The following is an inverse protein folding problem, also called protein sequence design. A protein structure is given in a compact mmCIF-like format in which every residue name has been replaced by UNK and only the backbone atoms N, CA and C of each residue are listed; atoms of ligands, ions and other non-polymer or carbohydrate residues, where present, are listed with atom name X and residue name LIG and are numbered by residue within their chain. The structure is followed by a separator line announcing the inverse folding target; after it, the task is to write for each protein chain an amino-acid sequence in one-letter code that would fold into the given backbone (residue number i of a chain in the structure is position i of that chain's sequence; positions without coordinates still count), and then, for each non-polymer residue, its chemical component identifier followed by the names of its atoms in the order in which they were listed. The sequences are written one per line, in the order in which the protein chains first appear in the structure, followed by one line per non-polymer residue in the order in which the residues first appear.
data_IF_863830787845
#
_entry.id   IF_863830787845
#
_cell.length_a   1.000
_cell.length_b   1.000
_cell.length_c   1.000
_cell.angle_alpha   90.00
_cell.angle_beta   90.00
_cell.angle_gamma   90.00
#
_symmetry.space_group_name_H-M   'P 1'
#
loop_
_entity.id
_entity.type
_entity.pdbx_description
1 polymer ?
#
# COMPACT_ATOMS: atom_id res chain seq x y z
N UNK A 1 -3.54 17.16 -37.67
CA UNK A 1 -4.74 16.96 -36.76
C UNK A 1 -5.71 15.84 -36.42
N UNK A 2 -5.40 15.60 -35.73
CA UNK A 2 -6.35 14.19 -35.26
C UNK A 2 -8.26 14.66 -35.33
N UNK A 3 -8.75 14.03 -35.84
CA UNK A 3 -10.00 14.63 -35.91
C UNK A 3 -10.68 14.16 -34.50
N UNK A 4 -11.04 15.57 -33.67
CA UNK A 4 -11.83 15.29 -32.82
C UNK A 4 -13.37 14.13 -33.25
N UNK A 5 -13.44 13.54 -32.56
CA UNK A 5 -14.32 12.63 -32.21
C UNK A 5 -15.21 12.92 -31.98
N UNK A 6 -16.22 13.84 -32.14
CA UNK A 6 -17.52 14.62 -31.78
C UNK A 6 -18.73 13.66 -31.83
N UNK A 7 -19.48 13.20 -31.11
CA UNK A 7 -20.06 12.06 -30.79
C UNK A 7 -21.80 12.90 -31.23
N UNK A 8 -22.25 12.37 -32.68
CA UNK A 8 -23.37 13.26 -33.04
C UNK A 8 -24.21 13.34 -32.37
N UNK A 9 -25.20 12.37 -30.99
CA UNK A 9 -25.65 12.38 -30.11
C UNK A 9 -25.24 12.83 -28.45
N UNK A 10 -25.70 14.24 -28.42
CA UNK A 10 -24.98 14.79 -27.26
C UNK A 10 -25.17 14.00 -25.92
N UNK A 11 -26.43 13.29 -25.49
CA UNK A 11 -26.76 12.14 -24.57
C UNK A 11 -26.08 10.62 -24.72
N UNK A 12 -25.75 10.35 -25.52
CA UNK A 12 -24.90 9.12 -26.17
C UNK A 12 -23.54 9.34 -25.08
N UNK A 13 -22.91 9.92 -25.22
CA UNK A 13 -21.55 9.99 -24.18
C UNK A 13 -21.91 9.58 -22.56
N UNK A 14 -23.98 10.22 -22.39
CA UNK A 14 -23.84 10.32 -20.85
C UNK A 14 -24.68 8.65 -20.46
N UNK A 15 -25.34 8.66 -21.50
CA UNK A 15 -25.56 6.66 -21.23
C UNK A 15 -24.57 5.86 -21.17
N UNK A 16 -23.36 5.80 -21.73
CA UNK A 16 -22.55 5.01 -21.56
C UNK A 16 -21.43 5.05 -20.46
N UNK A 17 -21.25 6.69 -19.82
CA UNK A 17 -21.14 6.51 -18.59
C UNK A 17 -21.90 6.29 -17.66
N UNK A 18 -23.32 6.44 -17.35
CA UNK A 18 -24.55 6.33 -16.67
C UNK A 18 -24.22 4.94 -15.81
N UNK A 19 -23.42 3.82 -16.40
CA UNK A 19 -23.50 2.81 -15.45
C UNK A 19 -22.32 2.70 -14.29
N UNK A 20 -21.44 3.12 -14.92
CA UNK A 20 -19.72 3.47 -14.28
C UNK A 20 -20.52 4.44 -12.94
N UNK A 21 -20.86 5.29 -13.45
CA UNK A 21 -21.61 6.75 -12.35
C UNK A 21 -22.08 6.25 -11.45
N UNK A 22 -23.09 5.01 -11.65
CA UNK A 22 -24.26 5.16 -10.48
C UNK A 22 -23.37 3.72 -9.65
N UNK A 23 -22.73 2.84 -10.63
CA UNK A 23 -21.82 1.51 -9.31
C UNK A 23 -20.84 2.86 -8.20
N UNK A 24 -20.51 3.66 -8.96
CA UNK A 24 -19.48 4.86 -7.65
C UNK A 24 -20.60 5.27 -7.03
N UNK A 25 -21.43 6.04 -7.12
CA UNK A 25 -22.65 6.68 -6.19
C UNK A 25 -22.64 5.23 -5.26
N UNK A 26 -23.66 4.20 -5.81
CA UNK A 26 -24.79 3.33 -4.57
C UNK A 26 -23.38 2.81 -3.85
N UNK A 27 -22.01 2.09 -4.47
CA UNK A 27 -21.01 1.51 -3.87
C UNK A 27 -20.10 2.32 -2.83
N UNK A 28 -19.59 3.43 -3.55
CA UNK A 28 -18.61 3.91 -3.08
C UNK A 28 -19.33 5.47 -1.99
N UNK A 29 -19.48 6.34 -2.86
CA UNK A 29 -19.85 7.61 -2.03
C UNK A 29 -21.58 7.42 -1.41
N UNK A 30 -22.25 6.67 -1.10
CA UNK A 30 -23.15 6.36 -0.37
C UNK A 30 -22.79 5.92 1.15
N UNK A 31 -22.12 4.41 0.75
CA UNK A 31 -21.30 4.19 2.34
C UNK A 31 -20.12 5.01 2.70
N UNK A 32 -19.92 6.22 2.11
CA UNK A 32 -19.19 7.03 2.70
C UNK A 32 -19.78 8.29 3.18
N UNK A 33 -20.83 8.17 2.56
CA UNK A 33 -21.79 9.36 3.73
C UNK A 33 -22.58 8.79 4.41
N UNK A 34 -22.87 7.51 4.40
CA UNK A 34 -23.23 6.76 5.78
C UNK A 34 -21.97 6.86 7.18
N UNK A 35 -21.04 6.44 6.32
CA UNK A 35 -20.04 6.49 7.63
C UNK A 35 -19.77 7.56 8.23
N UNK A 36 -20.04 9.30 7.57
CA UNK A 36 -20.02 10.38 7.49
C UNK A 36 -21.29 10.86 9.03
N UNK A 37 -22.43 10.03 8.69
CA UNK A 37 -23.50 10.06 9.51
C UNK A 37 -23.34 9.64 10.18
N UNK A 38 -22.68 8.38 10.51
CA UNK A 38 -22.47 7.34 11.92
C UNK A 38 -21.49 7.61 12.67
N UNK A 39 -20.31 8.48 12.44
CA UNK A 39 -18.95 8.69 13.20
C UNK A 39 -19.73 10.03 13.90
N UNK A 40 -21.39 11.36 13.79
CA UNK A 40 -21.46 11.56 14.87
C UNK A 40 -22.74 11.11 15.35
N UNK A 41 -22.83 9.68 15.75
CA UNK A 41 -23.63 8.85 16.27
C UNK A 41 -22.89 8.40 17.78
N UNK A 42 -23.56 8.01 18.29
CA UNK A 42 -23.22 7.38 19.53
C UNK A 42 -24.36 6.30 19.68
N UNK A 43 -24.13 4.81 19.39
CA UNK A 43 -24.64 3.94 19.37
C UNK A 43 -24.64 2.94 20.69
N UNK A 44 -25.72 2.18 20.97
CA UNK A 44 -25.64 1.44 22.09
C UNK A 44 -25.02 -0.31 21.21
N UNK A 45 -24.22 -0.92 22.05
CA UNK A 45 -23.92 -1.98 21.18
C UNK A 45 -24.93 -3.54 20.88
N UNK A 46 -26.37 -2.56 20.80
CA UNK A 46 -27.53 -3.69 20.98
C UNK A 46 -28.01 -2.66 19.33
N UNK A 47 -27.47 -1.33 19.12
CA UNK A 47 -28.37 -0.86 18.34
C UNK A 47 -29.81 -0.28 18.01
N UNK A 48 -29.94 -0.70 19.62
CA UNK A 48 -31.58 -0.19 20.13
C UNK A 48 -31.49 1.69 20.48
N UNK A 49 -30.32 2.38 20.93
CA UNK A 49 -30.60 3.18 20.93
C UNK A 49 -29.62 4.22 20.50
N UNK A 50 -29.38 5.21 19.58
CA UNK A 50 -28.80 6.23 18.50
C UNK A 50 -28.91 7.88 19.12
N UNK A 51 -28.04 8.26 19.90
CA UNK A 51 -28.09 9.60 20.18
C UNK A 51 -26.72 10.72 19.17
N UNK A 52 -26.95 11.34 18.52
CA UNK A 52 -26.53 12.65 17.77
C UNK A 52 -25.20 13.22 18.91
N UNK A 53 -24.14 13.03 18.47
CA UNK A 53 -23.18 14.02 19.80
C UNK A 53 -21.85 14.52 18.50
N UNK A 54 -22.44 14.86 17.41
CA UNK A 54 -21.95 16.18 16.68
C UNK A 54 -20.08 15.20 16.38
N UNK A 55 -19.28 16.01 16.99
CA UNK A 55 -17.91 15.80 17.07
C UNK A 55 -17.28 14.92 18.41
N UNK A 56 -17.85 14.66 19.53
CA UNK A 56 -17.46 13.92 20.84
C UNK A 56 -16.72 12.96 20.12
N UNK A 57 -17.10 12.13 19.43
CA UNK A 57 -16.53 10.87 18.41
C UNK A 57 -15.06 10.76 18.13
N UNK A 58 -15.09 11.96 17.10
CA UNK A 58 -13.71 12.27 16.69
C UNK A 58 -12.77 12.85 18.31
N UNK A 59 -13.12 13.63 18.94
CA UNK A 59 -12.41 14.20 20.16
C UNK A 59 -11.74 12.87 21.02
N UNK A 60 -12.18 12.10 21.47
CA UNK A 60 -12.79 10.80 22.11
C UNK A 60 -11.74 10.17 21.03
N UNK A 61 -11.34 9.84 19.91
CA UNK A 61 -10.59 9.09 19.03
C UNK A 61 -9.30 9.58 19.10
N UNK A 62 -9.43 11.10 18.91
CA UNK A 62 -8.24 11.59 18.86
C UNK A 62 -7.26 11.93 20.32
N UNK A 63 -7.89 11.28 21.15
CA UNK A 63 -7.59 11.78 22.57
C UNK A 63 -7.42 10.20 23.25
N UNK A 64 -7.44 9.04 22.32
CA UNK A 64 -7.19 7.75 22.93
C UNK A 64 -5.78 7.43 22.35
N UNK A 65 -4.58 6.83 23.68
CA UNK A 65 -3.54 6.32 23.64
C UNK A 65 -3.29 5.16 22.49
N UNK A 66 -4.54 4.48 22.57
CA UNK A 66 -4.31 3.06 21.34
C UNK A 66 -4.00 3.53 20.13
N UNK A 67 -5.11 4.80 19.48
CA UNK A 67 -5.43 5.24 18.28
C UNK A 67 -4.17 5.93 17.98
N UNK A 68 -3.76 6.91 18.57
CA UNK A 68 -1.94 7.62 18.72
C UNK A 68 -1.06 6.38 18.36
N UNK A 69 -1.09 5.35 19.55
CA UNK A 69 -0.10 3.89 19.04
C UNK A 69 -0.59 3.49 17.36
N UNK A 70 -1.92 3.51 16.73
CA UNK A 70 -1.89 2.65 15.70
C UNK A 70 -1.89 3.41 14.43
N UNK A 71 -1.94 5.01 15.09
CA UNK A 71 -0.98 5.95 13.83
C UNK A 71 0.13 5.90 13.66
N UNK A 72 1.05 5.74 14.87
CA UNK A 72 2.67 5.12 14.79
C UNK A 72 2.94 4.20 14.45
N UNK A 73 1.99 3.05 14.71
CA UNK A 73 2.46 1.79 13.71
C UNK A 73 2.03 1.42 12.40
N UNK A 74 1.27 2.40 12.16
CA UNK A 74 0.49 2.33 10.41
C UNK A 74 1.77 3.22 9.62
N UNK A 75 2.73 4.37 10.36
CA UNK A 75 3.37 5.13 9.79
C UNK A 75 4.70 4.21 9.63
N UNK A 76 4.83 3.99 10.85
CA UNK A 76 6.51 2.71 10.20
C UNK A 76 6.15 1.86 9.33
N UNK A 77 4.83 0.96 9.42
CA UNK A 77 4.85 -0.20 8.58
C UNK A 77 4.67 0.54 7.50
N UNK A 78 3.94 1.64 7.25
CA UNK A 78 3.59 2.38 5.46
C UNK A 78 4.88 2.67 4.98
N UNK A 79 5.78 3.58 5.56
CA UNK A 79 6.78 3.95 5.62
C UNK A 79 7.89 2.49 5.03
N UNK A 80 8.11 1.81 5.81
CA UNK A 80 9.07 0.49 5.85
C UNK A 80 8.55 -0.68 4.69
N UNK A 81 7.60 -0.73 4.51
CA UNK A 81 7.23 -1.53 3.18
C UNK A 81 7.11 -0.78 1.79
N UNK A 82 6.64 0.82 1.96
CA UNK A 82 7.27 1.35 0.61
C UNK A 82 8.82 1.26 0.21
N UNK A 83 8.93 1.60 1.33
CA UNK A 83 11.05 1.80 0.50
C UNK A 83 10.94 0.44 0.76
N UNK A 84 10.87 -0.47 1.17
CA UNK A 84 11.59 -1.82 1.12
C UNK A 84 11.28 -2.39 -0.22
N UNK A 85 9.61 -2.30 -0.56
CA UNK A 85 9.33 -2.83 -1.97
C UNK A 85 9.68 -2.12 -2.94
N UNK A 86 9.70 -0.75 -3.00
CA UNK A 86 10.18 0.08 -3.94
C UNK A 86 11.61 -0.20 -4.40
N UNK A 87 12.15 0.07 -3.60
CA UNK A 87 13.82 -0.16 -3.09
C UNK A 87 14.52 -1.65 -3.98
N UNK A 88 13.85 -2.32 -3.52
CA UNK A 88 13.96 -3.89 -3.98
C UNK A 88 13.56 -4.42 -5.57
N UNK A 89 12.65 -3.76 -5.65
CA UNK A 89 11.97 -3.79 -6.88
C UNK A 89 12.56 -3.12 -8.01
N UNK A 90 12.94 -2.07 -7.56
CA UNK A 90 14.27 -0.96 -8.69
C UNK A 90 15.29 -1.80 -8.93
N UNK A 91 15.66 -2.31 -7.72
CA UNK A 91 17.42 -3.14 -7.83
C UNK A 91 16.79 -4.56 -9.12
N UNK A 92 15.78 -5.53 -8.72
CA UNK A 92 15.32 -6.46 -9.29
C UNK A 92 15.24 -6.25 -11.17
N UNK A 93 14.69 -4.96 -11.35
CA UNK A 93 14.25 -4.81 -12.59
C UNK A 93 15.46 -3.94 -13.06
N UNK A 94 16.54 -3.25 -12.86
CA UNK A 94 17.51 -2.59 -13.12
C UNK A 94 18.22 -4.23 -13.83
N UNK A 95 18.47 -4.85 -13.22
CA UNK A 95 19.55 -6.60 -13.12
C UNK A 95 18.00 -7.04 -14.26
N UNK A 96 17.35 -7.44 -14.14
CA UNK A 96 16.15 -7.80 -15.16
C UNK A 96 16.55 -7.40 -16.33
N UNK A 97 16.88 -6.00 -16.14
CA UNK A 97 16.97 -5.49 -17.99
C UNK A 97 17.97 -6.07 -18.65
N UNK A 98 19.18 -6.19 -17.45
CA UNK A 98 20.67 -6.56 -18.70
C UNK A 98 20.60 -8.13 -18.71
N UNK A 99 19.51 -9.28 -18.51
CA UNK A 99 19.10 -10.31 -18.70
C UNK A 99 18.58 -10.52 -20.29
N UNK A 100 19.52 -11.62 -21.16
CA UNK A 100 20.09 -11.17 -22.23
C UNK A 100 18.72 -12.14 -22.49
N UNK A 101 18.98 -13.58 -21.70
CA UNK A 101 18.41 -15.03 -22.26
C UNK A 101 17.54 -15.44 -20.60
N UNK A 102 16.04 -16.16 -21.00
CA UNK A 102 15.78 -16.84 -20.22
C UNK A 102 14.80 -15.23 -19.11
N UNK A 103 14.72 -14.13 -20.32
CA UNK A 103 14.17 -13.28 -19.63
C UNK A 103 12.29 -13.10 -19.32
N UNK A 104 11.95 -13.97 -20.32
CA UNK A 104 11.00 -14.48 -20.07
C UNK A 104 10.41 -15.23 -18.68
N UNK A 105 11.15 -16.11 -18.65
CA UNK A 105 11.02 -17.03 -16.95
C UNK A 105 11.24 -15.95 -15.53
N UNK A 106 12.35 -14.94 -16.05
CA UNK A 106 12.56 -14.16 -14.68
C UNK A 106 11.39 -13.49 -14.34
N UNK A 107 10.89 -12.71 -15.21
CA UNK A 107 9.61 -12.22 -15.05
C UNK A 107 8.71 -12.35 -14.76
N UNK A 108 8.16 -13.61 -15.06
CA UNK A 108 7.27 -14.40 -15.03
C UNK A 108 7.21 -14.67 -13.50
N UNK A 109 8.27 -15.35 -12.37
CA UNK A 109 8.41 -15.76 -11.25
C UNK A 109 9.03 -15.17 -10.31
N UNK A 110 9.09 -13.56 -10.73
CA UNK A 110 8.93 -11.97 -10.27
C UNK A 110 7.98 -11.96 -10.09
N UNK A 111 6.65 -11.63 -10.93
CA UNK A 111 5.63 -11.14 -10.53
C UNK A 111 4.32 -12.10 -10.63
N UNK A 112 5.00 -13.40 -9.82
CA UNK A 112 4.30 -14.40 -9.23
C UNK A 112 3.45 -14.40 -8.04
N UNK A 113 4.46 -13.31 -7.07
CA UNK A 113 3.85 -12.75 -5.37
C UNK A 113 3.02 -12.54 -5.26
N UNK A 114 2.30 -11.54 -6.41
CA UNK A 114 1.29 -10.70 -6.53
C UNK A 114 0.12 -11.13 -6.75
N UNK A 115 0.03 -12.57 -7.55
CA UNK A 115 -1.19 -13.44 -7.91
C UNK A 115 -1.97 -13.81 -6.11
N UNK A 116 -0.94 -14.19 -5.15
CA UNK A 116 -1.28 -14.84 -4.15
C UNK A 116 -1.90 -13.76 -3.03
N UNK A 117 -3.26 -14.52 -2.94
CA UNK A 117 -4.25 -13.78 -1.79
C UNK A 117 -3.69 -12.94 -0.73
N UNK A 118 -3.83 -11.70 -0.22
CA UNK A 118 -3.36 -11.28 1.03
C UNK A 118 -3.18 -12.11 2.23
N UNK A 119 -4.12 -12.34 2.54
CA UNK A 119 -4.50 -13.32 3.64
C UNK A 119 -3.46 -15.26 3.75
N UNK A 120 -3.93 -15.40 2.28
CA UNK A 120 -2.63 -16.82 2.06
C UNK A 120 -1.30 -16.61 2.45
N UNK A 121 -0.94 -15.45 1.92
CA UNK A 121 0.75 -15.11 1.62
C UNK A 121 1.45 -14.86 3.22
N UNK A 122 -0.22 -14.19 3.95
CA UNK A 122 0.15 -13.65 5.64
C UNK A 122 0.61 -15.25 6.48
N UNK A 123 -0.50 -16.33 6.23
CA UNK A 123 -0.40 -17.37 6.71
C UNK A 123 1.07 -18.11 6.03
N UNK A 124 1.04 -18.00 4.87
CA UNK A 124 2.47 -18.86 4.27
C UNK A 124 3.71 -18.62 5.16
N UNK A 125 3.92 -17.58 5.12
CA UNK A 125 5.12 -16.53 5.28
C UNK A 125 5.38 -17.12 7.16
N UNK A 126 3.85 -16.57 8.15
CA UNK A 126 3.65 -17.40 9.21
C UNK A 126 4.15 -18.74 9.89
N UNK A 127 3.58 -19.79 8.59
CA UNK A 127 4.42 -20.85 9.24
C UNK A 127 5.40 -20.71 8.86
N UNK A 128 6.21 -20.69 7.75
CA UNK A 128 7.50 -20.24 7.62
C UNK A 128 8.79 -20.19 8.55
N UNK A 129 7.74 -19.15 9.59
CA UNK A 129 9.20 -18.11 10.66
C UNK A 129 8.44 -18.57 11.60
N UNK A 130 7.30 -19.62 11.82
CA UNK A 130 6.69 -19.84 12.79
C UNK A 130 8.15 -19.98 14.13
N UNK A 131 8.10 -20.12 15.28
CA UNK A 131 9.54 -20.11 16.49
C UNK A 131 9.71 -21.40 16.50
N UNK A 132 8.00 -22.53 16.28
CA UNK A 132 8.55 -23.75 16.72
C UNK A 132 9.20 -24.49 15.65
N UNK A 133 8.20 -24.73 14.76
CA UNK A 133 8.10 -25.64 13.49
C UNK A 133 8.53 -24.76 11.84
N UNK A 134 8.82 -23.74 11.88
CA UNK A 134 9.35 -22.72 10.60
C UNK A 134 10.80 -23.25 10.41
N UNK A 135 10.64 -23.31 9.02
CA UNK A 135 12.21 -24.18 8.36
C UNK A 135 13.00 -22.42 8.66
N UNK A 136 12.67 -20.99 8.29
CA UNK A 136 13.27 -20.09 8.29
C UNK A 136 13.53 -19.95 9.59
N UNK A 137 12.44 -19.89 10.52
CA UNK A 137 12.85 -19.34 11.87
C UNK A 137 13.91 -20.40 12.82
N UNK A 138 14.13 -21.76 12.45
CA UNK A 138 15.16 -22.85 12.69
C UNK A 138 16.44 -22.31 11.94
N UNK A 139 16.64 -21.65 11.06
CA UNK A 139 17.55 -21.15 10.20
C UNK A 139 18.31 -20.29 10.71
N UNK A 140 17.57 -19.29 11.31
CA UNK A 140 17.56 -17.78 11.97
C UNK A 140 18.16 -18.02 13.37
N UNK A 141 17.84 -19.12 14.32
CA UNK A 141 18.34 -19.75 15.53
C UNK A 141 19.29 -20.54 15.41
N UNK A 142 19.90 -20.77 14.03
CA UNK A 142 21.11 -21.59 14.17
C UNK A 142 22.37 -20.09 13.51
N UNK A 143 21.44 -19.35 13.40
CA UNK A 143 22.44 -18.11 13.25
C UNK A 143 22.86 -17.55 14.75
N UNK A 144 22.19 -17.53 15.25
CA UNK A 144 22.13 -17.03 16.75
C UNK A 144 21.19 -15.56 16.94
N UNK A 145 20.17 -15.57 16.44
CA UNK A 145 18.83 -14.58 16.27
C UNK A 145 17.83 -15.44 17.28
N UNK A 146 17.36 -14.95 17.92
CA UNK A 146 16.26 -15.17 19.48
C UNK A 146 15.22 -14.69 18.10
N UNK A 147 14.54 -15.77 17.23
CA UNK A 147 13.04 -15.10 16.60
C UNK A 147 12.24 -15.66 17.06
N UNK A 148 11.08 -14.86 17.90
CA UNK A 148 9.54 -15.21 18.21
C UNK A 148 8.53 -14.20 18.15
N UNK A 149 8.14 -13.82 16.59
CA UNK A 149 7.65 -12.65 15.83
C UNK A 149 6.46 -12.67 17.07
N UNK A 150 5.78 -14.06 17.66
CA UNK A 150 4.34 -14.17 18.48
C UNK A 150 4.79 -13.26 20.02
N UNK A 151 5.54 -13.13 20.48
CA UNK A 151 6.21 -12.61 21.70
C UNK A 151 6.95 -11.24 21.48
N UNK A 152 7.61 -11.36 20.36
CA UNK A 152 8.40 -9.62 20.22
C UNK A 152 7.39 -8.74 19.22
N UNK A 153 7.12 -7.96 19.35
CA UNK A 153 6.73 -6.67 18.62
C UNK A 153 7.35 -6.44 18.00
N UNK A 154 8.47 -5.87 17.97
CA UNK A 154 9.79 -5.53 16.29
C UNK A 154 9.38 -6.89 16.05
N UNK A 155 9.48 -7.78 15.90
CA UNK A 155 9.95 -9.00 14.98
C UNK A 155 8.64 -8.95 14.55
N UNK A 156 7.44 -9.55 14.64
CA UNK A 156 6.22 -9.10 14.51
C UNK A 156 6.05 -8.32 13.20
N UNK A 157 6.59 -6.79 13.51
CA UNK A 157 6.11 -5.74 12.93
C UNK A 157 7.07 -5.95 11.43
N UNK A 158 8.75 -6.95 11.90
CA UNK A 158 9.48 -7.05 10.81
C UNK A 158 9.11 -7.98 10.01
N UNK A 159 8.13 -9.22 10.69
CA UNK A 159 7.79 -10.16 9.71
C UNK A 159 6.56 -9.79 8.43
N UNK A 160 5.13 -8.88 8.96
CA UNK A 160 4.09 -8.13 8.64
C UNK A 160 4.32 -7.50 7.24
N UNK A 161 5.95 -6.45 7.60
CA UNK A 161 6.26 -5.57 6.57
C UNK A 161 7.31 -6.75 5.61
N UNK A 162 8.11 -7.90 5.78
CA UNK A 162 8.26 -8.56 5.32
C UNK A 162 7.36 -9.40 4.18
N UNK A 163 6.35 -9.75 4.51
CA UNK A 163 4.75 -10.37 3.84
C UNK A 163 4.51 -9.26 2.65
N UNK A 164 4.06 -8.02 3.33
CA UNK A 164 3.73 -6.96 2.65
C UNK A 164 4.55 -6.56 1.51
N UNK A 165 5.87 -6.15 1.83
CA UNK A 165 6.87 -6.00 0.71
C UNK A 165 7.25 -7.07 -0.64
N UNK A 166 7.00 -8.36 0.08
CA UNK A 166 7.38 -9.14 -0.33
C UNK A 166 6.24 -9.48 -1.95
N UNK A 167 4.96 -9.17 -1.73
CA UNK A 167 4.10 -9.09 -2.61
C UNK A 167 4.01 -7.88 -3.57
N UNK A 168 3.97 -6.85 -2.85
CA UNK A 168 4.29 -5.20 -3.87
C UNK A 168 5.81 -5.59 -4.16
N UNK A 169 6.38 -5.63 -4.32
CA UNK A 169 7.60 -5.88 -4.53
C UNK A 169 7.51 -6.42 -6.25
N UNK A 170 6.74 -7.17 -6.92
CA UNK A 170 5.88 -8.10 -7.67
C UNK A 170 5.72 -6.61 -8.38
N UNK A 171 4.50 -5.88 -8.23
CA UNK A 171 3.74 -4.63 -8.72
C UNK A 171 4.61 -3.96 -9.27
N UNK A 172 5.80 -3.20 -8.06
CA UNK A 172 6.85 -2.39 -8.34
C UNK A 172 7.39 -2.94 -9.40
N UNK A 173 7.83 -3.83 -9.39
CA UNK A 173 8.87 -4.56 -10.31
C UNK A 173 7.97 -4.48 -12.10
N UNK A 174 6.98 -4.91 -11.81
CA UNK A 174 6.20 -4.22 -13.28
C UNK A 174 6.59 -3.09 -14.01
N UNK A 175 5.98 -2.21 -13.20
CA UNK A 175 5.91 -0.85 -13.62
C UNK A 175 7.35 -0.47 -13.76
N UNK A 176 8.33 -1.01 -12.47
CA UNK A 176 9.83 -0.20 -13.09
C UNK A 176 10.47 -0.74 -14.39
N UNK A 177 10.13 -2.03 -14.71
CA UNK A 177 10.76 -2.97 -15.63
C UNK A 177 10.32 -2.31 -17.53
N UNK A 178 8.74 -1.85 -16.98
CA UNK A 178 7.86 -0.64 -17.97
C UNK A 178 8.74 0.55 -18.64
N UNK A 179 8.56 1.03 -17.15
CA UNK A 179 9.43 2.14 -16.97
C UNK A 179 10.96 2.30 -17.89
N UNK A 180 11.60 1.67 -17.13
CA UNK A 180 13.08 1.04 -17.79
C UNK A 180 13.38 1.20 -19.47
N UNK A 181 12.17 0.04 -19.90
CA UNK A 181 11.78 -0.23 -21.48
C UNK A 181 11.38 1.05 -22.48
N UNK A 182 10.85 1.92 -21.39
CA UNK A 182 10.46 3.56 -21.97
C UNK A 182 11.68 4.40 -22.63
N UNK A 183 12.98 4.39 -21.78
CA UNK A 183 13.82 5.09 -21.83
C UNK A 183 14.33 5.09 -23.28
N UNK A 184 14.40 5.63 -23.99
CA UNK A 184 15.55 5.75 -25.43
C UNK A 184 17.07 5.18 -25.07
N UNK A 185 16.87 4.32 -25.78
CA UNK A 185 18.32 3.30 -25.74
C UNK A 185 20.01 4.24 -26.30
N UNK A 186 19.50 5.10 -27.31
CA UNK A 186 20.16 6.35 -27.62
C UNK A 186 20.79 6.94 -26.44
N UNK A 187 19.99 7.90 -25.29
CA UNK A 187 20.63 8.58 -24.56
C UNK A 187 21.58 7.53 -23.60
N UNK A 188 21.49 6.34 -23.19
CA UNK A 188 22.33 5.73 -22.61
C UNK A 188 23.48 5.66 -23.56
N UNK A 189 23.78 4.43 -24.59
CA UNK A 189 24.61 5.07 -25.64
C UNK A 189 25.43 6.18 -25.54
N UNK A 190 24.70 7.26 -25.98
CA UNK A 190 25.53 8.26 -26.03
C UNK A 190 26.69 8.70 -24.80
N UNK A 191 25.88 8.83 -23.82
CA UNK A 191 26.53 8.77 -22.32
C UNK A 191 27.42 8.11 -22.42
N UNK A 192 27.36 6.54 -22.55
CA UNK A 192 28.50 5.62 -23.00
C UNK A 192 30.10 6.03 -23.78
N UNK A 193 29.49 6.33 -24.81
CA UNK A 193 30.49 7.29 -25.72
C UNK A 193 31.01 8.55 -25.06
N UNK A 194 30.74 9.50 -24.26
CA UNK A 194 31.20 10.69 -23.36
C UNK A 194 31.84 9.56 -22.02
N UNK A 195 31.95 9.00 -22.12
CA UNK A 195 32.79 8.04 -21.12
C UNK A 195 32.03 7.72 -19.75
N UNK A 196 30.81 8.23 -19.66
CA UNK A 196 30.10 7.57 -18.36
C UNK A 196 30.07 6.37 -17.74
N UNK A 197 30.80 6.17 -16.52
CA UNK A 197 30.13 4.45 -16.12
C UNK A 197 29.12 4.49 -15.88
N UNK A 198 28.71 3.09 -15.89
CA UNK A 198 27.46 2.35 -15.58
C UNK A 198 26.58 3.08 -14.43
N UNK A 199 27.01 3.39 -12.92
CA UNK A 199 26.21 4.01 -12.01
C UNK A 199 26.21 5.15 -12.48
N UNK A 200 27.27 6.34 -13.55
CA UNK A 200 27.06 7.72 -13.36
C UNK A 200 25.76 7.58 -14.33
N UNK A 201 26.11 7.09 -15.23
CA UNK A 201 24.48 7.40 -16.47
C UNK A 201 23.14 6.99 -15.54
N UNK A 202 23.38 5.48 -14.73
CA UNK A 202 22.21 5.15 -13.54
C UNK A 202 21.69 6.79 -12.97
N UNK A 203 22.57 7.28 -11.62
CA UNK A 203 22.09 7.82 -11.22
C UNK A 203 21.82 9.72 -12.09
N UNK A 204 22.01 9.88 -13.31
CA UNK A 204 22.20 10.77 -13.68
C UNK A 204 21.27 11.21 -14.96
N UNK A 205 20.64 10.00 -15.64
CA UNK A 205 19.69 9.68 -16.76
C UNK A 205 19.12 8.95 -16.23
N UNK A 206 19.03 7.56 -16.03
CA UNK A 206 17.98 6.41 -15.70
C UNK A 206 17.00 6.98 -14.82
N UNK A 207 17.86 7.22 -13.97
CA UNK A 207 16.64 7.34 -12.24
C UNK A 207 15.88 8.72 -12.01
N UNK A 208 16.52 9.94 -12.96
CA UNK A 208 15.39 11.10 -13.73
C UNK A 208 14.75 11.21 -14.28
N UNK A 209 14.98 9.94 -15.30
CA UNK A 209 13.91 9.81 -16.25
C UNK A 209 12.51 8.30 -15.83
N UNK A 210 12.76 7.63 -14.66
CA UNK A 210 12.15 7.16 -14.05
C UNK A 210 11.15 7.86 -12.99
N UNK A 211 11.28 8.97 -12.97
CA UNK A 211 10.81 9.68 -12.08
C UNK A 211 9.39 10.19 -11.48
N UNK A 212 8.32 9.84 -13.29
CA UNK A 212 7.53 9.97 -13.60
C UNK A 212 6.71 8.35 -12.60
N UNK A 213 7.44 7.45 -13.05
CA UNK A 213 7.09 5.59 -12.65
C UNK A 213 7.42 5.63 -11.00
N UNK A 214 8.32 6.44 -10.65
CA UNK A 214 8.42 6.28 -9.05
C UNK A 214 7.56 7.20 -8.30
N UNK A 215 7.15 8.44 -8.85
CA UNK A 215 5.88 9.08 -8.66
C UNK A 215 4.61 7.96 -8.02
N UNK A 216 4.21 7.48 -9.26
CA UNK A 216 3.17 6.70 -8.98
C UNK A 216 3.13 5.43 -8.45
N UNK A 217 4.03 4.76 -8.94
CA UNK A 217 4.34 3.84 -7.44
C UNK A 217 4.93 4.16 -5.84
N UNK A 218 4.93 5.32 -5.86
CA UNK A 218 4.89 6.23 -4.81
C UNK A 218 3.58 6.39 -3.98
N UNK A 219 2.46 6.91 -4.68
CA UNK A 219 1.30 6.99 -4.20
C UNK A 219 0.57 5.44 -4.17
N UNK A 220 0.86 4.41 -5.15
CA UNK A 220 0.28 3.52 -5.40
C UNK A 220 0.55 2.78 -3.75
N UNK A 221 2.12 2.54 -3.70
CA UNK A 221 2.42 1.67 -2.51
C UNK A 221 1.83 2.81 -0.75
N UNK A 222 1.89 3.92 -1.06
CA UNK A 222 0.69 4.87 0.02
C UNK A 222 -0.42 3.88 0.17
N UNK A 223 -1.24 3.88 -0.64
CA UNK A 223 -2.91 3.46 -0.77
C UNK A 223 -2.84 2.00 -0.32
N UNK A 224 -1.54 0.99 -1.12
CA UNK A 224 -1.68 -0.81 -0.84
C UNK A 224 -1.40 -0.62 0.68
N UNK A 225 -0.42 0.28 1.38
CA UNK A 225 -0.01 -0.01 2.69
C UNK A 225 -1.29 0.30 3.69
N UNK A 226 -1.88 1.40 3.86
CA UNK A 226 -3.03 1.57 4.42
C UNK A 226 -4.27 0.62 4.09
N UNK A 227 -5.00 0.43 2.92
CA UNK A 227 -6.01 -0.31 2.98
C UNK A 227 -5.74 -1.48 2.42
N UNK A 228 -5.00 -2.23 1.79
CA UNK A 228 -4.66 -3.47 0.97
C UNK A 228 -4.17 -4.22 1.96
N UNK A 229 -3.78 -4.06 2.98
CA UNK A 229 -2.55 -4.78 3.83
C UNK A 229 -3.47 -5.77 5.00
N UNK A 230 -4.30 -5.26 5.45
CA UNK A 230 -5.86 -5.84 6.12
C UNK A 230 -5.40 -7.34 6.25
N UNK A 231 -5.31 -8.32 5.31
CA UNK A 231 -5.50 -9.63 5.11
C UNK A 231 -4.09 -10.48 5.59
N UNK A 232 -3.43 -9.67 5.19
CA UNK A 232 -2.06 -9.60 5.57
C UNK A 232 -1.55 -9.42 7.15
N UNK A 233 -1.84 -8.31 7.94
CA UNK A 233 -2.11 -8.29 9.29
C UNK A 233 -3.09 -9.21 10.00
N UNK A 234 -4.11 -9.46 9.42
CA UNK A 234 -4.96 -10.42 10.36
C UNK A 234 -4.67 -11.85 10.06
N UNK A 235 -4.00 -12.07 9.31
CA UNK A 235 -3.52 -13.52 9.25
C UNK A 235 -2.11 -14.22 9.99
N UNK A 236 -1.40 -12.92 9.93
CA UNK A 236 -0.13 -13.28 10.58
C UNK A 236 -0.06 -12.70 11.66
N UNK A 237 -0.47 -11.84 12.13
CA UNK A 237 -0.29 -11.26 13.86
C UNK A 237 -1.77 -10.98 14.74
N UNK A 238 -2.90 -10.78 14.04
CA UNK A 238 -4.08 -10.05 14.64
C UNK A 238 -3.93 -8.58 14.70
N UNK A 239 -3.24 -8.04 14.73
CA UNK A 239 -2.29 -6.58 15.63
C UNK A 239 -1.74 -6.61 16.29
N UNK A 240 -1.21 -8.32 17.16
CA UNK A 240 -0.21 -8.25 18.08
C UNK A 240 0.99 -8.32 17.73
N UNK A 241 1.82 -8.86 18.89
CA UNK A 241 1.58 -9.19 20.13
C UNK A 241 1.39 -7.55 20.72
N UNK A 242 0.23 -7.26 22.14
CA UNK A 242 0.30 -5.72 22.82
C UNK A 242 -0.07 -4.93 21.47
N UNK A 243 -0.79 -4.92 20.56
CA UNK A 243 -0.72 -4.08 19.65
C UNK A 243 0.43 -3.29 18.87
N UNK A 244 1.26 -4.00 18.44
CA UNK A 244 3.10 -3.91 18.25
C UNK A 244 2.63 -3.57 16.44
N UNK A 245 1.60 -4.34 15.83
CA UNK A 245 0.89 -4.46 14.50
C UNK A 245 -0.62 -3.73 14.49
N UNK A 246 -0.90 -3.37 15.10
CA UNK A 246 -2.83 -2.78 15.35
C UNK A 246 -2.24 -1.69 14.16
N UNK A 247 -2.49 -1.44 13.02
CA UNK A 247 -2.81 -0.83 11.83
C UNK A 247 -3.91 0.51 12.47
N UNK A 248 -4.22 1.48 11.77
CA UNK A 248 -5.56 1.97 11.86
C UNK A 248 -6.56 1.24 11.44
N UNK A 249 -6.50 0.69 10.02
CA UNK A 249 -7.22 0.00 9.27
C UNK A 249 -7.96 -1.13 10.34
N UNK A 250 -6.31 -1.45 10.88
CA UNK A 250 -7.50 -2.87 11.57
C UNK A 250 -7.56 -2.52 12.74
N UNK A 251 -7.22 -1.41 13.57
CA UNK A 251 -8.29 -0.81 14.82
C UNK A 251 -9.54 -0.65 13.96
N UNK A 252 -9.97 0.00 13.04
CA UNK A 252 -11.16 0.25 12.90
C UNK A 252 -12.18 -1.01 12.38
N UNK A 253 -11.29 -2.19 12.13
CA UNK A 253 -11.92 -3.40 12.18
C UNK A 253 -12.50 -3.87 13.45
N UNK A 254 -11.40 -3.80 14.18
CA UNK A 254 -11.53 -4.48 15.78
C UNK A 254 -12.50 -3.66 16.49
N UNK A 255 -12.72 -2.22 16.66
CA UNK A 255 -13.41 -0.95 17.14
C UNK A 255 -14.96 -1.56 16.34
N UNK A 256 -15.19 -2.00 15.29
CA UNK A 256 -16.63 -1.48 14.36
C UNK A 256 -17.05 -3.03 14.48
N UNK A 257 -16.04 -3.91 14.15
CA UNK A 257 -16.91 -5.19 14.20
C UNK A 257 -16.92 -6.00 15.36
N UNK A 258 -15.51 -6.35 16.10
CA UNK A 258 -15.37 -7.42 17.21
C UNK A 258 -15.61 -6.90 18.34
N UNK A 259 -15.59 -4.91 18.65
CA UNK A 259 -16.05 -4.56 20.16
C UNK A 259 -17.36 -3.40 19.55
N UNK A 260 -17.82 -3.81 18.37
CA UNK A 260 -19.16 -3.33 18.92
C UNK A 260 -19.48 -1.24 18.25
N UNK A 261 -18.35 -0.69 18.70
CA UNK A 261 -18.57 0.46 19.30
C UNK A 261 -18.76 1.26 17.79
N UNK A 262 -19.72 1.60 16.74
CA UNK A 262 -19.98 1.99 15.71
C UNK A 262 -19.39 3.05 15.69
N UNK A 263 -19.95 3.72 16.07
CA UNK A 263 -19.62 5.52 15.82
C UNK A 263 -18.18 5.43 16.59
N UNK A 264 -17.65 5.44 16.90
CA UNK A 264 -16.06 5.80 16.98
C UNK A 264 -14.94 4.57 16.31
N UNK A 265 -15.52 3.92 15.64
CA UNK A 265 -14.95 3.29 14.17
C UNK A 265 -15.28 3.75 13.23
N UNK A 266 -16.20 4.30 13.05
CA UNK A 266 -16.76 5.59 11.76
C UNK A 266 -16.36 6.63 11.81
N UNK A 267 -15.70 7.30 12.82
CA UNK A 267 -15.46 8.13 12.94
C UNK A 267 -13.98 8.00 13.04
N UNK A 268 -13.30 7.19 13.19
CA UNK A 268 -12.00 6.42 12.48
C UNK A 268 -11.84 6.24 11.30
N UNK A 269 -12.90 5.78 10.60
CA UNK A 269 -12.70 5.83 9.46
C UNK A 269 -12.38 6.85 8.38
N UNK A 270 -13.54 8.03 8.83
CA UNK A 270 -13.40 9.33 8.45
C UNK A 270 -11.75 9.97 7.82
N UNK A 271 -11.68 10.10 9.71
CA UNK A 271 -10.41 10.16 9.95
C UNK A 271 -9.08 9.66 9.30
N UNK A 272 -9.03 8.65 8.93
CA UNK A 272 -8.39 7.48 8.15
C UNK A 272 -8.52 8.40 6.45
N UNK A 273 -9.74 8.14 5.94
CA UNK A 273 -9.82 9.04 5.00
C UNK A 273 -9.49 10.48 4.49
N UNK A 274 -9.61 11.35 5.47
CA UNK A 274 -8.94 12.62 5.76
C UNK A 274 -7.38 12.37 5.55
N UNK A 275 -6.87 11.49 6.18
CA UNK A 275 -4.93 11.10 6.38
C UNK A 275 -4.66 11.12 4.96
N UNK A 276 -5.08 9.43 4.28
CA UNK A 276 -5.09 9.28 2.81
C UNK A 276 -4.89 10.49 1.81
N UNK A 277 -6.32 11.36 1.75
CA UNK A 277 -6.61 11.74 0.94
C UNK A 277 -5.28 13.63 1.32
N UNK A 278 -4.68 14.01 2.21
CA UNK A 278 -3.97 14.90 2.61
C UNK A 278 -2.90 14.62 1.79
N UNK A 279 -2.38 13.30 2.63
CA UNK A 279 -1.07 12.59 2.33
C UNK A 279 -0.80 12.25 0.44
N UNK A 280 -1.95 12.41 0.02
CA UNK A 280 -2.14 12.16 -2.18
C UNK A 280 -2.07 13.13 -2.37
N UNK A 281 -2.70 14.54 -1.56
CA UNK A 281 -2.27 15.96 -2.07
C UNK A 281 -1.78 16.23 -1.64
N UNK A 282 -0.72 16.21 -0.74
CA UNK A 282 0.74 16.31 -0.67
C UNK A 282 1.82 15.70 -1.48
N UNK A 283 1.88 14.80 -1.95
CA UNK A 283 2.39 14.03 -3.32
C UNK A 283 2.21 14.56 -4.30
N UNK A 284 1.23 15.15 -4.70
CA UNK A 284 0.66 15.22 -5.96
C UNK A 284 1.17 17.07 -6.46
N UNK A 285 1.35 17.85 -4.82
CA UNK A 285 1.76 18.97 -5.27
C UNK A 285 3.04 19.33 -4.73
N UNK A 286 3.70 18.52 -4.14
CA UNK A 286 5.05 18.85 -3.83
C UNK A 286 6.35 17.63 -4.55
N UNK A 287 5.42 16.23 -5.08
CA UNK A 287 6.29 15.37 -5.44
C UNK A 287 6.20 15.89 -7.11
N UNK A 288 5.12 15.69 -7.43
CA UNK A 288 4.67 15.49 -8.71
C UNK A 288 5.57 16.80 -10.09
N UNK A 289 5.47 18.32 -8.82
CA UNK A 289 6.34 19.56 -9.34
C UNK A 289 7.67 19.29 -9.63
N UNK A 290 8.25 18.21 -9.61
CA UNK A 290 9.92 17.90 -9.42
C UNK A 290 10.15 16.56 -10.55
N UNK A 291 9.03 16.07 -11.26
CA UNK A 291 8.74 15.29 -12.09
C UNK A 291 8.76 16.08 -13.48
N UNK A 292 9.79 15.43 -14.00
CA UNK A 292 9.69 16.38 -15.51
C UNK A 292 9.26 14.91 -16.05
N UNK A 293 7.89 15.09 -16.92
CA UNK A 293 6.97 14.27 -17.82
C UNK A 293 7.69 15.04 -19.05
N UNK A 294 9.00 14.25 -19.87
CA UNK A 294 9.47 14.42 -20.94
C UNK A 294 8.84 14.83 -22.17
#
# INVERSE_FOLDING_TARGET
MTPRVVFPNKVLPYLLVAPQLLIVLVFFYWPAVQALYQSMLREDAFGLKSQFVWFDNFAKVLSDPNYINSLKVTAVFSVSTAVLSMCVALLLAVMADKVVRGKGVYRTLMIWPYAVAPAIAGMLWLFMFNPSIGTLAVGLRKMGVAWDPLLDGEQAMALVVMVAAWKQISYNFLFFVAGLQAIPKTLIEAAAIDGARETKRFWTIIFPLLAPTTFFLLVVNTVYAFFDTFGIIHAVTGGGPGKATETLVYKVYNDGFVNLILGDSAAQSVVLMVIVIALTAVQFRYVERKVHYG
#
